data_IF_698145862721
#
_entry.id   IF_698145862721
#
_cell.length_a   1.000
_cell.length_b   1.000
_cell.length_c   1.000
_cell.angle_alpha   90.00
_cell.angle_beta   90.00
_cell.angle_gamma   90.00
#
_symmetry.space_group_name_H-M   'P 1'
#
loop_
_entity.id
_entity.type
_entity.pdbx_description
1 polymer ?
#
# COMPACT_ATOMS: atom_id res chain seq x y z
N UNK A 1 -25.44 -8.27 -6.52
CA UNK A 1 -24.60 -7.77 -5.15
C UNK A 1 -23.26 -7.89 -5.63
N UNK A 2 -22.46 -7.25 -6.76
CA UNK A 2 -21.02 -7.58 -6.35
C UNK A 2 -19.97 -6.67 -5.27
N UNK A 3 -19.55 -7.45 -4.54
CA UNK A 3 -18.84 -7.88 -3.97
C UNK A 3 -17.42 -7.11 -3.89
N UNK A 4 -17.33 -6.92 -2.56
CA UNK A 4 -16.73 -6.67 -1.62
C UNK A 4 -14.64 -6.70 -1.90
N UNK A 5 -14.61 -7.18 -2.98
CA UNK A 5 -13.59 -7.70 -3.56
C UNK A 5 -12.66 -6.16 -3.59
N UNK A 6 -13.18 -5.08 -4.42
CA UNK A 6 -12.46 -3.66 -3.95
C UNK A 6 -11.95 -3.23 -3.16
N UNK A 7 -13.00 -3.43 -1.79
CA UNK A 7 -13.03 -2.29 -0.60
C UNK A 7 -11.46 -3.53 -0.04
N UNK A 8 -11.87 -4.91 0.08
CA UNK A 8 -10.57 -5.93 0.48
C UNK A 8 -9.51 -5.49 0.04
N UNK A 9 -9.36 -5.25 -1.41
CA UNK A 9 -8.29 -5.17 -2.16
C UNK A 9 -7.39 -4.04 -1.52
N UNK A 10 -8.09 -2.82 -1.65
CA UNK A 10 -7.71 -1.62 -1.27
C UNK A 10 -6.96 -1.90 0.24
N UNK A 11 -7.85 -2.51 1.24
CA UNK A 11 -7.69 -2.57 2.66
C UNK A 11 -6.45 -3.39 2.29
N UNK A 12 -5.81 -4.24 1.70
CA UNK A 12 -4.89 -5.10 1.92
C UNK A 12 -3.67 -4.20 1.19
N UNK A 13 -3.63 -3.19 0.12
CA UNK A 13 -2.93 -2.73 -0.19
C UNK A 13 -2.32 -1.43 1.23
N UNK A 14 -3.20 -0.64 1.39
CA UNK A 14 -2.60 -0.32 2.78
C UNK A 14 -2.07 -0.72 4.09
N UNK A 15 -2.58 -1.78 4.94
CA UNK A 15 -1.96 -2.54 5.11
C UNK A 15 -0.38 -3.05 4.89
N UNK A 16 0.01 -3.56 3.72
CA UNK A 16 1.07 -3.38 2.89
C UNK A 16 1.81 -2.50 2.79
N UNK A 17 1.47 -1.16 2.63
CA UNK A 17 1.91 0.07 2.82
C UNK A 17 2.50 0.46 3.99
N UNK A 18 1.20 0.32 4.89
CA UNK A 18 1.69 0.08 6.39
C UNK A 18 3.20 -0.26 6.63
N UNK A 19 2.88 -1.85 6.47
CA UNK A 19 4.33 -2.72 7.02
C UNK A 19 5.64 -2.45 6.23
N UNK A 20 5.20 -2.11 5.45
CA UNK A 20 6.65 -1.83 4.59
C UNK A 20 7.27 -0.16 4.62
N UNK A 21 6.62 0.97 5.62
CA UNK A 21 6.60 1.77 6.06
C UNK A 21 7.02 1.27 7.42
N UNK A 22 6.82 0.44 8.16
CA UNK A 22 7.51 0.06 9.27
C UNK A 22 8.56 -0.54 9.09
N UNK A 23 9.04 -1.39 8.20
CA UNK A 23 9.95 -2.32 8.00
C UNK A 23 11.20 -0.80 7.15
N UNK A 24 10.51 -0.18 6.61
CA UNK A 24 11.89 1.01 6.14
C UNK A 24 12.28 1.74 7.48
N UNK A 25 11.61 2.00 8.43
CA UNK A 25 11.67 2.81 9.48
C UNK A 25 13.39 1.93 10.71
N UNK A 26 12.90 0.36 10.64
CA UNK A 26 13.39 -0.64 11.27
C UNK A 26 15.06 -0.66 10.20
N UNK A 27 14.90 -0.47 9.55
CA UNK A 27 16.05 -0.86 8.48
C UNK A 27 16.95 0.48 8.86
N UNK A 28 16.02 1.90 8.45
CA UNK A 28 16.24 2.91 8.38
C UNK A 28 17.87 3.17 9.64
N UNK A 29 17.11 2.45 11.42
CA UNK A 29 17.88 2.33 12.36
C UNK A 29 18.73 1.57 12.83
N UNK A 30 18.60 0.46 11.42
CA UNK A 30 19.91 -0.50 11.93
C UNK A 30 20.55 -0.45 10.78
N UNK A 31 20.82 1.46 10.16
CA UNK A 31 22.05 1.85 8.85
C UNK A 31 22.01 0.73 7.82
N UNK A 32 21.01 0.17 7.40
CA UNK A 32 20.83 -0.96 6.54
C UNK A 32 20.22 -0.03 5.28
N UNK A 33 21.08 1.21 4.36
CA UNK A 33 20.44 1.68 3.29
C UNK A 33 19.88 0.66 2.23
N UNK A 34 20.27 -0.17 1.94
CA UNK A 34 19.65 -0.93 1.12
C UNK A 34 18.83 -1.54 1.32
N UNK A 35 18.36 -1.98 2.21
CA UNK A 35 16.99 -2.81 2.94
C UNK A 35 16.11 -1.46 2.74
N UNK A 36 16.35 -0.63 3.51
CA UNK A 36 15.37 0.96 3.52
C UNK A 36 15.15 1.00 2.10
N UNK A 37 15.82 1.35 0.90
CA UNK A 37 16.02 1.86 -0.07
C UNK A 37 14.59 1.11 -0.79
N UNK A 38 14.70 -0.60 -0.93
CA UNK A 38 13.85 -1.54 -1.30
C UNK A 38 12.49 -1.60 -0.66
N UNK A 39 12.57 -1.12 0.79
CA UNK A 39 11.07 -1.23 2.18
C UNK A 39 10.77 -0.17 1.55
N UNK A 40 11.07 0.79 1.14
CA UNK A 40 10.17 2.30 0.30
C UNK A 40 10.30 2.21 -0.85
N UNK A 41 10.78 1.29 -1.64
CA UNK A 41 10.13 1.23 -3.16
C UNK A 41 8.92 0.43 -3.05
N UNK A 42 8.49 -0.75 -2.27
CA UNK A 42 7.98 -1.33 -2.00
C UNK A 42 6.57 -0.69 -1.14
N UNK A 43 6.40 -0.06 -0.26
CA UNK A 43 5.84 1.04 -0.11
C UNK A 43 4.92 2.38 -1.17
N UNK A 44 5.58 2.70 -1.62
CA UNK A 44 5.58 3.45 -2.76
C UNK A 44 4.57 2.59 -3.99
N UNK A 45 4.84 1.23 -4.74
CA UNK A 45 4.06 0.36 -4.84
C UNK A 45 2.76 -0.30 -4.27
N UNK A 46 2.87 -0.35 -3.08
CA UNK A 46 1.74 -0.45 -2.56
C UNK A 46 0.34 0.48 -2.45
N UNK A 47 1.29 1.80 -2.19
CA UNK A 47 0.60 2.98 -2.35
C UNK A 47 -0.07 3.25 -3.04
N UNK A 48 0.72 3.26 -4.95
CA UNK A 48 -0.02 3.32 -6.42
C UNK A 48 -1.36 2.44 -6.03
N UNK A 49 -1.43 1.39 -5.60
CA UNK A 49 -2.40 0.27 -6.02
C UNK A 49 -3.34 0.99 -5.24
N UNK A 50 -3.04 1.11 -4.06
CA UNK A 50 -4.92 1.62 -3.24
C UNK A 50 -4.93 3.26 -3.34
N UNK A 51 -4.58 3.75 -4.17
CA UNK A 51 -4.80 4.57 -4.88
C UNK A 51 -5.80 4.30 -6.10
N UNK A 52 -4.93 3.41 -6.87
CA UNK A 52 -5.93 3.01 -8.03
C UNK A 52 -7.04 2.37 -7.82
N UNK A 53 -7.08 1.91 -6.58
CA UNK A 53 -8.47 0.70 -6.23
C UNK A 53 -9.34 1.77 -5.16
N UNK A 54 -8.93 3.03 -4.88
CA UNK A 54 -9.54 3.56 -4.24
C UNK A 54 -10.89 4.82 -4.84
N UNK A 55 -9.67 5.18 -6.69
CA UNK A 55 -10.25 5.81 -7.57
C UNK A 55 -11.73 4.96 -8.17
N UNK A 56 -10.97 3.60 -8.30
CA UNK A 56 -12.31 2.53 -9.04
C UNK A 56 -13.34 2.31 -7.78
N UNK A 57 -13.48 2.60 -6.33
CA UNK A 57 -14.31 2.79 -5.39
C UNK A 57 -14.98 3.72 -5.63
N UNK A 58 -14.17 4.77 -5.80
CA UNK A 58 -15.28 6.51 -6.06
C UNK A 58 -15.78 6.15 -7.12
N UNK A 59 -15.52 6.18 -8.48
CA UNK A 59 -15.87 5.43 -9.46
C UNK A 59 -17.51 4.86 -9.92
N UNK A 60 -17.07 3.69 -9.07
CA UNK A 60 -17.94 2.28 -8.70
C UNK A 60 -18.92 3.42 -7.92
N UNK A 61 -19.12 4.04 -6.63
CA UNK A 61 -19.85 4.95 -5.79
C UNK A 61 -20.65 6.13 -6.19
N UNK A 62 -20.22 6.60 -7.31
CA UNK A 62 -21.08 8.16 -7.50
C UNK A 62 -21.17 7.89 -9.06
N UNK A 63 -20.54 6.58 -9.97
CA UNK A 63 -21.50 6.30 -11.43
C UNK A 63 -23.04 6.25 -11.39
#
# INVERSE_FOLDING_TARGET
MEDGTLERRAMGAEQLMTAKITEFAAHLMAGDRSAAERARTEALAALEVHLDLTDQLITQTFA
#
